data_IF_904737225800
#
_entry.id   IF_904737225800
#
_cell.length_a   1.000
_cell.length_b   1.000
_cell.length_c   1.000
_cell.angle_alpha   90.00
_cell.angle_beta   90.00
_cell.angle_gamma   90.00
#
_symmetry.space_group_name_H-M   'P 1'
#
loop_
_entity.id
_entity.type
_entity.pdbx_description
1 polymer ?
#
# COMPACT_ATOMS: atom_id res chain seq x y z
N UNK A 1 -4.20 29.69 7.86
CA UNK A 1 -3.02 28.74 7.75
C UNK A 1 -3.75 27.80 6.83
N UNK A 2 -2.79 27.63 5.75
CA UNK A 2 -3.00 26.81 4.93
C UNK A 2 -3.89 25.26 5.46
N UNK A 3 -4.71 24.88 4.48
CA UNK A 3 -5.08 23.86 5.12
C UNK A 3 -4.20 23.05 4.89
N UNK A 4 -3.81 21.79 5.71
CA UNK A 4 -3.09 20.78 5.95
C UNK A 4 -3.21 19.55 5.21
N UNK A 5 -2.90 19.38 3.91
CA UNK A 5 -3.44 17.66 3.13
C UNK A 5 -3.04 17.39 4.23
N UNK A 6 -4.12 16.31 5.03
CA UNK A 6 -3.63 15.42 5.60
C UNK A 6 -3.68 14.02 4.95
N UNK A 7 -2.40 13.43 4.49
CA UNK A 7 -2.12 12.39 3.46
C UNK A 7 -2.88 11.19 4.27
N UNK A 8 -3.23 10.68 3.73
CA UNK A 8 -4.15 9.24 4.10
C UNK A 8 -2.94 8.28 3.71
N UNK A 9 -2.38 8.14 5.58
CA UNK A 9 -1.11 7.03 5.87
C UNK A 9 -1.51 5.53 5.50
N UNK A 10 -0.93 4.56 4.78
CA UNK A 10 -1.13 3.54 4.58
C UNK A 10 0.01 2.64 5.09
N UNK A 11 -0.46 1.36 5.21
CA UNK A 11 0.83 -0.03 6.29
C UNK A 11 0.85 -0.57 5.87
N UNK A 12 1.95 -1.35 5.49
CA UNK A 12 1.89 -2.47 5.07
C UNK A 12 2.24 -3.85 5.60
N UNK A 13 1.14 -4.58 5.89
CA UNK A 13 0.94 -5.66 7.09
C UNK A 13 1.69 -6.88 6.31
N UNK A 14 1.61 -7.07 4.96
CA UNK A 14 2.24 -8.82 4.95
C UNK A 14 2.59 -8.81 3.11
N UNK A 15 3.04 -8.88 2.89
CA UNK A 15 3.21 -9.59 1.26
C UNK A 15 2.27 -11.15 1.35
N UNK A 16 1.22 -11.14 0.28
CA UNK A 16 0.47 -12.02 0.08
C UNK A 16 0.31 -12.87 -1.33
N UNK A 17 -0.36 -14.04 -2.30
CA UNK A 17 -0.27 -14.49 -3.00
C UNK A 17 -1.56 -14.45 -3.16
N UNK A 18 -2.52 -13.78 -4.29
CA UNK A 18 -3.74 -14.21 -4.66
C UNK A 18 -3.75 -14.20 -5.86
N UNK A 19 -4.67 -15.22 -6.38
CA UNK A 19 -4.74 -16.03 -8.04
C UNK A 19 -3.43 -15.55 -8.49
N UNK A 20 -2.48 -16.23 -8.11
CA UNK A 20 -0.83 -16.93 -8.44
C UNK A 20 -0.24 -15.41 -8.12
N UNK A 21 -0.92 -14.58 -8.11
CA UNK A 21 0.02 -13.33 -7.97
C UNK A 21 0.37 -12.45 -6.52
N UNK A 22 1.90 -12.07 -6.90
CA UNK A 22 2.28 -11.25 -5.40
C UNK A 22 1.61 -10.00 -5.52
N UNK A 23 1.20 -9.98 -4.34
CA UNK A 23 0.48 -8.72 -3.46
C UNK A 23 0.76 -7.78 -2.47
N UNK A 24 0.77 -6.88 -2.18
CA UNK A 24 0.71 -5.96 -0.41
C UNK A 24 -0.82 -6.18 0.02
N UNK A 25 -0.90 -7.00 1.20
CA UNK A 25 -2.05 -6.33 1.96
C UNK A 25 -1.57 -5.41 2.64
N UNK A 26 -2.01 -4.02 2.91
CA UNK A 26 -2.12 -2.65 3.57
C UNK A 26 -3.31 -2.49 4.25
N UNK A 27 -3.82 -1.58 5.20
CA UNK A 27 -4.19 -0.90 5.41
C UNK A 27 -4.20 0.77 6.27
N UNK A 28 -5.26 1.62 5.35
CA UNK A 28 -5.35 3.18 5.42
C UNK A 28 -5.54 3.28 6.96
N UNK A 29 -5.12 4.44 7.80
CA UNK A 29 -4.92 4.90 9.02
C UNK A 29 -6.53 4.66 9.35
N UNK A 30 -7.43 4.20 8.82
CA UNK A 30 -8.81 3.94 9.26
C UNK A 30 -9.00 2.63 9.81
N UNK A 31 -7.87 1.38 9.51
CA UNK A 31 -8.03 -0.04 9.57
C UNK A 31 -8.52 -0.91 8.32
N UNK A 32 -9.19 0.22 7.16
CA UNK A 32 -9.61 -0.44 6.00
C UNK A 32 -8.62 -1.06 5.14
N UNK A 33 -8.42 -2.61 4.69
CA UNK A 33 -8.20 -3.45 4.09
C UNK A 33 -8.09 -3.02 3.07
N UNK A 34 -6.52 -3.18 2.02
CA UNK A 34 -6.50 -3.24 0.81
C UNK A 34 -5.40 -4.38 -0.24
N UNK A 35 -4.98 -4.61 -1.09
CA UNK A 35 -4.59 -5.18 -1.66
C UNK A 35 -3.88 -4.73 -2.90
N UNK A 36 -2.53 -4.22 -2.84
CA UNK A 36 -1.84 -3.67 -4.40
C UNK A 36 -0.66 -4.52 -4.88
N UNK A 37 -0.97 -4.19 -5.97
CA UNK A 37 0.41 -4.83 -6.64
C UNK A 37 1.66 -3.50 -6.92
N UNK A 38 2.78 -4.12 -6.46
CA UNK A 38 4.02 -3.03 -7.04
C UNK A 38 4.52 -4.18 -8.19
N UNK A 39 4.82 -2.96 -9.26
CA UNK A 39 5.73 -3.36 -10.47
C UNK A 39 6.85 -2.96 -10.00
N UNK A 40 8.10 -4.20 -9.96
CA UNK A 40 9.02 -3.60 -9.86
C UNK A 40 10.02 -2.53 -10.69
N UNK A 41 9.23 -2.37 -12.50
CA UNK A 41 9.66 -1.90 -13.50
C UNK A 41 9.33 0.04 -13.09
N UNK A 42 8.56 -0.03 -12.25
CA UNK A 42 8.10 1.76 -11.72
C UNK A 42 8.81 2.24 -10.14
N UNK A 43 8.80 0.37 -9.45
CA UNK A 43 9.36 0.34 -7.85
C UNK A 43 10.88 -0.20 -7.98
N UNK A 44 11.71 0.65 -7.72
CA UNK A 44 13.01 0.11 -7.50
C UNK A 44 13.45 0.57 -6.19
N UNK A 45 13.58 -0.33 -5.44
CA UNK A 45 14.53 -0.17 -3.60
C UNK A 45 15.98 -0.74 -3.94
N UNK A 46 16.79 0.01 -4.22
CA UNK A 46 17.91 -0.27 -4.08
C UNK A 46 18.56 -0.71 -2.32
#
# INVERSE_FOLDING_TARGET
MKDKEIGIVFIIDAKVIIDGSSKYKIHNSKGKPYYVSANEVYVYVK
#
